data_IF_016777753341
#
_entry.id   IF_016777753341
#
_cell.length_a   1.000
_cell.length_b   1.000
_cell.length_c   1.000
_cell.angle_alpha   90.00
_cell.angle_beta   90.00
_cell.angle_gamma   90.00
#
_symmetry.space_group_name_H-M   'P 1'
#
loop_
_entity.id
_entity.type
_entity.pdbx_description
1 polymer ?
#
# COMPACT_ATOMS: atom_id res chain seq x y z
N UNK A 1 -3.15 20.49 10.29
CA UNK A 1 -2.81 19.02 10.47
C UNK A 1 -2.27 18.16 11.23
N UNK A 2 -1.22 19.09 11.45
CA UNK A 2 0.18 18.56 12.45
C UNK A 2 -0.17 18.93 14.04
N UNK A 3 -1.45 19.79 14.57
CA UNK A 3 -1.46 20.51 16.00
C UNK A 3 -2.08 19.23 16.69
N UNK A 4 -2.86 18.87 16.45
CA UNK A 4 -3.08 17.03 17.00
C UNK A 4 -2.83 15.89 16.51
N UNK A 5 -1.34 15.90 16.02
CA UNK A 5 -0.31 14.64 15.72
C UNK A 5 -0.35 13.87 17.37
N UNK A 6 -0.77 12.60 16.94
CA UNK A 6 -0.35 12.08 18.02
C UNK A 6 0.55 10.70 17.73
N UNK A 7 1.68 10.29 18.39
CA UNK A 7 2.89 8.87 17.94
C UNK A 7 1.82 7.80 17.01
N UNK A 8 0.23 7.41 17.86
CA UNK A 8 -0.45 6.61 17.52
C UNK A 8 -1.01 6.38 15.72
N UNK A 9 -0.77 7.75 15.12
CA UNK A 9 -1.15 8.27 13.35
C UNK A 9 -0.08 7.81 12.95
N UNK A 10 1.22 7.04 13.66
CA UNK A 10 2.08 7.40 12.60
C UNK A 10 1.97 6.33 11.30
N UNK A 11 1.03 4.80 11.88
CA UNK A 11 1.14 4.05 11.21
C UNK A 11 0.00 3.86 9.91
N UNK A 12 -1.04 4.73 10.04
CA UNK A 12 -2.13 5.71 9.15
C UNK A 12 -1.48 6.41 8.11
N UNK A 13 -0.41 7.29 8.40
CA UNK A 13 -0.10 8.41 7.82
C UNK A 13 1.17 7.93 6.88
N UNK A 14 1.73 6.92 7.58
CA UNK A 14 2.86 6.11 6.58
C UNK A 14 2.00 5.33 5.96
N UNK A 15 1.04 4.51 5.83
CA UNK A 15 0.36 3.70 4.89
C UNK A 15 -0.21 4.69 4.08
N UNK A 16 -0.68 5.91 4.25
CA UNK A 16 -0.96 6.56 3.62
C UNK A 16 -0.19 7.40 2.30
N UNK A 17 1.03 7.77 3.04
CA UNK A 17 2.22 8.14 2.25
C UNK A 17 2.64 6.78 1.53
N UNK A 18 2.98 5.57 1.82
CA UNK A 18 3.40 4.57 0.80
C UNK A 18 2.39 4.58 -0.37
N UNK A 19 1.00 4.52 -0.13
CA UNK A 19 0.17 4.24 -0.94
C UNK A 19 -0.15 5.05 -1.91
N UNK A 20 0.21 6.64 -1.53
CA UNK A 20 -0.28 7.57 -2.07
C UNK A 20 1.08 7.85 -2.94
N UNK A 21 2.15 8.12 -2.67
CA UNK A 21 3.55 8.09 -3.47
C UNK A 21 4.12 7.04 -4.21
N UNK A 22 3.91 6.24 -3.11
CA UNK A 22 3.98 4.52 -4.21
C UNK A 22 3.01 4.22 -5.31
N UNK A 23 2.17 4.60 -5.71
CA UNK A 23 0.89 4.32 -7.06
C UNK A 23 1.34 5.43 -7.68
N UNK A 24 2.28 7.00 -7.48
CA UNK A 24 2.25 7.99 -8.01
C UNK A 24 3.56 7.26 -9.08
N UNK A 25 4.45 6.62 -8.70
CA UNK A 25 5.79 5.66 -8.95
C UNK A 25 5.79 5.32 -10.38
N UNK A 26 4.94 4.45 -10.90
CA UNK A 26 4.84 3.89 -11.97
C UNK A 26 3.99 5.20 -13.32
N UNK A 27 3.50 6.06 -12.53
CA UNK A 27 2.58 7.27 -13.36
C UNK A 27 3.86 8.37 -13.70
N UNK A 28 4.77 8.59 -12.73
CA UNK A 28 5.73 9.86 -12.73
C UNK A 28 7.37 9.73 -12.63
N UNK A 29 7.63 8.43 -12.14
CA UNK A 29 8.68 7.98 -11.76
C UNK A 29 9.47 7.83 -13.02
N UNK A 30 11.24 8.61 -12.87
CA UNK A 30 11.96 8.16 -13.73
C UNK A 30 12.30 6.88 -14.29
N UNK A 31 11.46 5.63 -13.53
CA UNK A 31 12.12 4.56 -14.42
C UNK A 31 10.96 3.61 -14.74
N UNK A 32 10.05 4.50 -14.94
CA UNK A 32 8.43 4.16 -14.82
C UNK A 32 7.54 2.74 -14.31
N UNK A 33 6.77 2.22 -15.32
CA UNK A 33 6.24 1.09 -14.78
C UNK A 33 6.80 -0.09 -14.46
N UNK A 34 8.24 -0.46 -15.71
CA UNK A 34 8.86 -1.36 -15.63
C UNK A 34 9.58 -1.26 -14.01
N UNK A 35 10.40 -0.26 -13.46
CA UNK A 35 11.10 -0.29 -12.36
C UNK A 35 10.03 -0.68 -11.19
N UNK A 36 8.63 -0.60 -11.29
CA UNK A 36 8.22 -0.64 -9.92
C UNK A 36 6.90 -1.96 -10.13
N UNK A 37 7.39 -2.89 -11.05
CA UNK A 37 7.07 -4.19 -11.49
C UNK A 37 8.39 -5.23 -10.54
N UNK A 38 9.52 -4.78 -10.66
CA UNK A 38 10.37 -5.57 -10.28
C UNK A 38 11.02 -5.09 -9.13
N UNK A 39 10.75 -3.58 -8.09
CA UNK A 39 10.35 -3.65 -6.75
C UNK A 39 9.50 -4.30 -6.11
N UNK A 40 8.42 -4.39 -7.09
CA UNK A 40 7.13 -5.17 -6.40
C UNK A 40 7.72 -6.69 -6.42
N UNK A 41 8.47 -7.23 -7.06
CA UNK A 41 8.88 -8.40 -6.81
C UNK A 41 8.66 -9.63 -8.05
N UNK A 42 8.19 -8.57 -9.32
CA UNK A 42 8.17 -9.35 -10.33
C UNK A 42 9.59 -9.63 -10.76
N UNK A 43 9.56 -11.15 -11.74
CA UNK A 43 10.43 -11.60 -12.77
C UNK A 43 10.88 -10.01 -13.78
N UNK A 44 11.67 -10.23 -14.16
CA UNK A 44 12.35 -9.13 -15.00
C UNK A 44 11.75 -9.62 -16.36
N UNK A 45 11.05 -11.16 -17.33
CA UNK A 45 10.55 -10.98 -18.29
C UNK A 45 9.12 -11.09 -18.32
N UNK A 46 8.36 -10.60 -17.24
CA UNK A 46 7.42 -10.06 -16.85
C UNK A 46 7.32 -8.39 -17.22
N UNK A 47 8.33 -7.71 -15.95
CA UNK A 47 8.80 -6.39 -16.49
C UNK A 47 8.49 -6.07 -17.94
N UNK A 48 9.18 -6.84 -18.70
CA UNK A 48 9.93 -6.09 -19.75
C UNK A 48 8.38 -6.09 -20.70
N UNK A 49 7.27 -6.94 -20.43
CA UNK A 49 6.25 -7.21 -21.50
C UNK A 49 5.45 -5.72 -21.83
N UNK A 50 5.63 -5.63 -22.56
CA UNK A 50 4.26 -4.25 -22.87
C UNK A 50 3.20 -4.20 -22.19
N UNK A 51 2.52 -5.03 -22.56
CA UNK A 51 1.20 -5.49 -21.80
C UNK A 51 0.77 -5.06 -20.04
N UNK A 52 2.01 -5.83 -19.96
CA UNK A 52 1.75 -5.46 -18.14
C UNK A 52 2.06 -4.17 -17.52
N UNK A 53 3.02 -3.37 -18.25
CA UNK A 53 2.65 -1.44 -18.33
C UNK A 53 1.19 -1.05 -17.77
N UNK A 54 0.70 -0.98 -18.93
CA UNK A 54 -1.13 -0.39 -18.44
C UNK A 54 -1.87 -1.27 -17.27
N UNK A 55 -1.38 -2.25 -17.19
CA UNK A 55 -2.31 -3.14 -15.95
C UNK A 55 -1.38 -2.36 -14.59
N UNK A 56 -0.09 -1.97 -14.45
CA UNK A 56 0.69 -1.58 -13.53
C UNK A 56 0.15 -0.13 -13.23
N UNK A 57 0.21 0.60 -14.55
CA UNK A 57 -0.26 2.07 -14.09
C UNK A 57 -1.61 1.80 -13.56
N UNK A 58 -2.57 1.14 -14.14
CA UNK A 58 -4.34 1.47 -13.75
C UNK A 58 -3.89 0.82 -12.34
N UNK A 59 -3.84 0.03 -12.04
CA UNK A 59 -4.10 -1.07 -10.12
C UNK A 59 -3.12 0.32 -9.54
N UNK A 60 -1.93 0.87 -9.97
CA UNK A 60 -0.92 1.86 -8.91
C UNK A 60 -2.13 3.01 -8.84
N UNK A 61 -3.22 3.42 -10.25
CA UNK A 61 -3.67 4.79 -9.60
C UNK A 61 -4.54 4.45 -8.54
N UNK A 62 -4.95 3.67 -8.96
CA UNK A 62 -6.25 3.45 -7.73
C UNK A 62 -5.63 3.26 -6.30
N UNK A 63 -4.04 2.49 -6.15
CA UNK A 63 -3.79 2.78 -5.18
C UNK A 63 -3.26 4.34 -4.25
N UNK A 64 -2.79 5.09 -5.38
CA UNK A 64 -2.90 6.62 -5.09
C UNK A 64 -4.24 7.23 -4.56
N UNK A 65 -5.12 6.92 -4.85
CA UNK A 65 -6.57 7.17 -4.82
C UNK A 65 -6.38 7.22 -3.69
N UNK A 66 -6.62 5.81 -3.19
CA UNK A 66 -7.18 5.16 -1.98
C UNK A 66 -6.25 6.25 -0.98
N UNK A 67 -4.62 6.07 -1.14
CA UNK A 67 -3.63 7.18 -0.18
C UNK A 67 -4.24 8.57 -0.01
N UNK A 68 -4.47 8.99 -1.47
CA UNK A 68 -5.22 10.35 -1.04
C UNK A 68 -6.72 10.64 -0.13
N UNK A 69 -7.87 9.32 -0.36
CA UNK A 69 -8.84 9.16 0.43
C UNK A 69 -8.26 9.08 1.76
N UNK A 70 -7.38 8.31 2.03
CA UNK A 70 -6.70 8.15 3.55
C UNK A 70 -6.39 9.89 4.03
N UNK A 71 -5.42 10.21 3.28
CA UNK A 71 -5.17 11.60 3.85
C UNK A 71 -6.12 12.73 4.12
N UNK A 72 -7.58 12.57 3.06
CA UNK A 72 -8.28 13.56 3.14
C UNK A 72 -9.49 13.13 4.79
N UNK A 73 -9.27 11.95 4.52
CA UNK A 73 -10.42 11.41 5.86
C UNK A 73 -9.19 12.09 7.11
N UNK A 74 -8.17 11.64 7.32
CA UNK A 74 -7.41 12.11 8.44
C UNK A 74 -7.39 13.57 8.58
N UNK A 75 -7.30 14.38 7.19
CA UNK A 75 -7.52 15.98 7.44
C UNK A 75 -9.03 16.39 8.04
N UNK A 76 -10.32 15.41 7.56
CA UNK A 76 -11.52 15.55 8.10
C UNK A 76 -11.56 15.01 9.89
N UNK A 77 -10.38 14.54 10.64
CA UNK A 77 -10.66 13.77 11.45
C UNK A 77 -11.39 12.44 11.69
N UNK A 78 -11.76 11.54 10.86
CA UNK A 78 -12.28 10.90 10.43
C UNK A 78 -11.62 9.09 10.85
N UNK A 79 -10.91 9.13 11.98
CA UNK A 79 -9.53 8.23 12.19
C UNK A 79 -10.49 6.72 12.22
N UNK A 80 -11.40 6.53 12.26
CA UNK A 80 -12.05 5.41 12.28
C UNK A 80 -11.89 4.71 10.71
N UNK A 81 -12.46 5.92 9.90
CA UNK A 81 -12.38 5.68 9.09
C UNK A 81 -10.98 5.13 8.12
N UNK A 82 -9.92 5.70 8.37
CA UNK A 82 -8.70 5.73 8.19
C UNK A 82 -8.15 4.30 8.66
N UNK A 83 -8.94 3.55 9.87
CA UNK A 83 -8.29 2.74 10.71
C UNK A 83 -8.98 1.34 9.66
N UNK A 84 -10.61 1.56 9.62
CA UNK A 84 -11.46 0.69 8.48
C UNK A 84 -10.74 0.08 7.41
N UNK A 85 -9.43 1.23 6.53
CA UNK A 85 -9.18 1.28 5.11
C UNK A 85 -7.91 0.48 5.56
N UNK A 86 -6.85 0.91 6.63
CA UNK A 86 -6.18 -0.09 6.66
C UNK A 86 -6.43 -1.54 7.22
N UNK A 87 -7.58 -1.66 7.92
CA UNK A 87 -7.97 -3.02 8.20
C UNK A 87 -8.03 -3.93 6.97
N UNK A 88 -9.58 -3.76 6.52
CA UNK A 88 -9.49 -4.22 5.14
C UNK A 88 -8.19 -4.42 3.89
N UNK A 89 -7.42 -3.38 3.89
CA UNK A 89 -6.47 -3.34 2.72
C UNK A 89 -5.15 -4.02 3.41
N UNK A 90 -4.83 -4.16 4.35
CA UNK A 90 -3.97 -4.63 5.37
C UNK A 90 -4.02 -5.99 5.22
N UNK A 91 -5.14 -6.48 5.80
CA UNK A 91 -5.70 -8.17 6.03
C UNK A 91 -6.31 -8.42 4.39
N UNK A 92 -6.55 -7.79 3.96
CA UNK A 92 -6.78 -8.80 2.10
C UNK A 92 -5.45 -8.53 1.53
N UNK A 93 -4.64 -7.80 1.39
CA UNK A 93 -3.14 -7.37 0.90
C UNK A 93 -2.23 -8.57 1.15
N UNK A 94 -2.39 -8.81 2.96
CA UNK A 94 -1.38 -10.11 3.36
C UNK A 94 -2.00 -11.25 2.50
N UNK A 95 -3.06 -11.72 2.41
CA UNK A 95 -3.60 -12.89 1.61
C UNK A 95 -2.63 -12.77 -0.12
N UNK A 96 -2.99 -11.14 -0.82
CA UNK A 96 -3.31 -11.47 -2.02
C UNK A 96 -1.82 -11.20 -2.66
N UNK A 97 -0.61 -10.13 -1.57
CA UNK A 97 0.04 -10.27 -2.52
C UNK A 97 1.41 -11.32 -1.87
N UNK A 98 1.32 -12.43 -1.39
CA UNK A 98 2.09 -13.99 -0.85
C UNK A 98 1.69 -14.41 -2.31
N UNK A 99 0.08 -14.51 -2.74
CA UNK A 99 -0.46 -15.33 -3.38
C UNK A 99 0.16 -14.87 -4.80
N UNK A 100 -0.45 -13.49 -5.34
CA UNK A 100 0.58 -13.13 -6.43
C UNK A 100 2.13 -13.18 -6.77
N UNK A 101 2.73 -13.20 -6.20
CA UNK A 101 4.15 -13.49 -5.82
C UNK A 101 4.26 -14.93 -6.02
N UNK A 102 3.67 -15.72 -5.86
CA UNK A 102 3.66 -17.22 -5.40
C UNK A 102 4.17 -17.86 -6.62
N UNK A 103 5.60 -18.66 -6.47
CA UNK A 103 6.46 -19.03 -7.78
C UNK A 103 7.16 -17.70 -8.65
N UNK A 104 7.07 -16.51 -7.98
CA UNK A 104 7.43 -15.63 -8.95
C UNK A 104 8.48 -14.63 -8.25
N UNK A 105 8.33 -14.42 -6.85
CA UNK A 105 9.34 -13.42 -6.58
C UNK A 105 9.90 -14.76 -5.12
N UNK A 106 11.64 -14.34 -4.44
CA UNK A 106 11.72 -15.26 -3.38
C UNK A 106 10.90 -15.24 -2.00
N UNK A 107 11.06 -16.07 -1.89
CA UNK A 107 9.94 -16.54 -0.08
C UNK A 107 9.92 -15.97 0.69
N UNK A 108 11.45 -14.94 1.23
CA UNK A 108 11.27 -14.36 2.35
C UNK A 108 10.78 -12.68 2.10
N UNK A 109 10.63 -12.24 0.13
CA UNK A 109 10.03 -10.88 -0.07
C UNK A 109 8.43 -11.38 0.06
N UNK A 110 8.09 -12.70 0.07
CA UNK A 110 6.54 -12.89 0.35
C UNK A 110 6.25 -13.01 1.43
N UNK A 111 6.88 -13.44 2.53
CA UNK A 111 6.43 -13.79 3.60
C UNK A 111 6.91 -11.92 4.38
N UNK A 112 7.75 -11.34 4.29
CA UNK A 112 7.71 -10.04 4.64
C UNK A 112 6.41 -9.35 3.71
N UNK A 113 6.09 -9.31 3.01
CA UNK A 113 4.67 -8.55 2.15
C UNK A 113 3.85 -9.27 2.90
N UNK A 114 3.25 -10.26 3.53
CA UNK A 114 2.75 -11.15 4.43
C UNK A 114 2.32 -10.28 5.51
N UNK A 115 3.18 -10.51 6.04
CA UNK A 115 3.39 -10.26 7.39
C UNK A 115 3.50 -9.08 7.85
N UNK A 116 3.98 -7.77 7.08
CA UNK A 116 3.89 -6.82 7.06
C UNK A 116 2.73 -5.73 7.08
N UNK A 117 1.95 -5.92 5.90
CA UNK A 117 0.69 -5.76 5.57
C UNK A 117 -0.56 -6.25 6.58
N UNK A 118 -0.52 -7.27 7.26
CA UNK A 118 -1.13 -7.78 8.26
C UNK A 118 -1.08 -7.15 9.54
N UNK A 119 0.14 -6.61 9.85
CA UNK A 119 0.57 -5.81 11.29
C UNK A 119 0.16 -4.59 10.84
N UNK A 120 -0.24 -3.76 9.64
CA UNK A 120 -0.55 -2.49 9.15
C UNK A 120 -1.97 -2.73 9.52
N UNK A 121 -2.98 -4.29 9.01
CA UNK A 121 -4.28 -4.49 8.74
C UNK A 121 -4.15 -4.65 10.54
N UNK A 122 -4.10 -5.26 11.47
CA UNK A 122 -3.82 -5.22 13.07
C UNK A 122 -3.93 -3.90 13.42
N UNK A 123 -3.14 -2.98 13.26
CA UNK A 123 -3.15 -1.32 13.85
C UNK A 123 -4.71 -0.61 13.14
N UNK A 124 -5.32 -1.01 11.62
CA UNK A 124 -6.41 -0.55 11.68
C UNK A 124 -7.74 -1.41 12.42
N UNK A 125 -7.70 -2.64 12.80
CA UNK A 125 -8.63 -3.20 13.20
C UNK A 125 -8.59 -2.75 14.87
N UNK A 126 -7.53 -2.63 15.46
CA UNK A 126 -7.85 -2.14 16.98
C UNK A 126 -7.59 -1.04 17.17
N UNK A 127 -8.10 -0.20 15.35
CA UNK A 127 -8.48 1.44 15.85
C UNK A 127 -7.56 2.19 16.54
N UNK A 128 -6.26 1.98 16.01
CA UNK A 128 -5.12 2.34 16.83
C UNK A 128 -4.62 4.19 16.67
N UNK A 129 -5.08 4.52 15.12
CA UNK A 129 -5.55 6.04 14.93
C UNK A 129 -6.66 6.25 15.46
N UNK A 130 -7.46 6.01 15.70
CA UNK A 130 -8.86 6.47 16.67
C UNK A 130 -8.69 6.45 17.81
N UNK A 131 -7.58 5.98 18.53
CA UNK A 131 -7.10 5.69 19.96
C UNK A 131 -8.12 5.29 20.37
N UNK A 132 -8.82 3.77 20.17
CA UNK A 132 -9.26 2.98 20.63
C UNK A 132 -8.41 1.57 21.28
#
# INVERSE_FOLDING_TARGET
MFADFRPRHIPALFSATAMFFGGLWPLFGADGPRATMIEYGLPQHIAEAPEAAPVMVAISGRTTVIGALMYLLYYRRRYDVVDTIMAVMGFYLAVLDPYALYGLASTSWCVFRGVSTFAFGLMGYYGLTAGR
#
